data_IF_170118499197
#
_entry.id   IF_170118499197
#
_cell.length_a   1.000
_cell.length_b   1.000
_cell.length_c   1.000
_cell.angle_alpha   90.00
_cell.angle_beta   90.00
_cell.angle_gamma   90.00
#
_symmetry.space_group_name_H-M   'P 1'
#
loop_
_entity.id
_entity.type
_entity.pdbx_description
1 polymer ?
#
# COMPACT_ATOMS: atom_id res chain seq x y z
N UNK A 1 -12.05 -6.83 -3.28
CA UNK A 1 -11.84 -6.55 -4.26
C UNK A 1 -10.65 -7.70 -5.04
N UNK A 2 -10.58 -7.26 -6.41
CA UNK A 2 -9.60 -8.84 -7.20
C UNK A 2 -8.15 -8.39 -7.91
N UNK A 3 -7.45 -7.14 -7.82
CA UNK A 3 -6.92 -6.67 -8.67
C UNK A 3 -6.96 -6.25 -9.61
N UNK A 4 -8.00 -5.36 -9.75
CA UNK A 4 -8.43 -5.06 -11.59
C UNK A 4 -8.54 -3.29 -11.25
N UNK A 5 -8.15 -2.98 -12.48
CA UNK A 5 -8.21 -1.16 -12.97
C UNK A 5 -7.23 -0.68 -13.07
N UNK A 6 -6.92 0.43 -12.65
CA UNK A 6 -5.72 1.16 -13.54
C UNK A 6 -4.68 0.61 -12.07
N UNK A 7 -3.53 0.04 -12.25
CA UNK A 7 -2.28 0.09 -11.73
C UNK A 7 -1.47 1.06 -11.68
N UNK A 8 -0.87 1.16 -10.34
CA UNK A 8 0.32 1.96 -9.75
C UNK A 8 1.30 0.74 -9.40
N UNK A 9 2.70 0.62 -9.91
CA UNK A 9 3.50 0.26 -9.38
C UNK A 9 4.76 0.72 -8.73
N UNK A 10 5.18 0.51 -8.13
CA UNK A 10 6.62 0.61 -7.59
C UNK A 10 7.42 0.07 -6.88
N UNK A 11 8.91 -0.10 -7.29
CA UNK A 11 9.74 -0.83 -6.73
C UNK A 11 10.03 -0.63 -5.21
N UNK A 12 10.15 -1.75 -4.82
CA UNK A 12 10.28 -1.73 -3.17
C UNK A 12 12.01 -1.47 -2.75
N UNK A 13 12.91 -0.95 -3.76
CA UNK A 13 14.28 -0.17 -3.82
C UNK A 13 14.06 0.71 -3.93
N UNK A 14 13.14 1.62 -4.57
CA UNK A 14 12.87 2.73 -4.36
C UNK A 14 12.54 3.17 -3.37
N UNK A 15 12.42 4.64 -3.67
CA UNK A 15 12.08 5.57 -2.35
C UNK A 15 10.15 5.71 -1.67
N UNK A 16 10.36 5.66 -0.81
CA UNK A 16 8.65 5.69 -0.21
C UNK A 16 7.84 6.78 -1.36
N UNK A 17 7.12 6.83 -0.88
CA UNK A 17 5.93 7.59 -1.76
C UNK A 17 4.95 8.33 -0.84
N UNK A 18 5.46 9.85 -0.64
CA UNK A 18 4.61 10.10 0.78
C UNK A 18 3.59 11.01 0.19
N UNK A 19 2.87 11.07 -1.20
CA UNK A 19 1.73 11.34 -1.82
C UNK A 19 1.72 10.51 -2.85
N UNK A 20 0.52 9.54 -2.84
CA UNK A 20 0.50 8.92 -4.18
C UNK A 20 -0.07 9.97 -5.62
N UNK A 21 0.31 9.84 -7.19
CA UNK A 21 -0.29 10.05 -7.96
C UNK A 21 -2.02 10.04 -7.94
N UNK A 22 -2.88 11.58 -8.05
CA UNK A 22 -3.72 11.57 -8.14
C UNK A 22 -5.05 10.89 -8.80
N UNK A 23 -4.45 9.58 -10.03
CA UNK A 23 -5.37 9.40 -10.33
C UNK A 23 -5.40 7.69 -9.54
N UNK A 24 -4.60 7.47 -8.58
CA UNK A 24 -4.68 6.70 -7.53
C UNK A 24 -5.20 7.08 -6.41
N UNK A 25 -4.86 7.74 -5.86
CA UNK A 25 -4.80 8.56 -4.51
C UNK A 25 -6.13 8.55 -4.11
N UNK A 26 -6.67 7.80 -2.94
CA UNK A 26 -7.97 7.76 -2.81
C UNK A 26 -8.99 6.64 -3.37
N UNK A 27 -8.20 5.87 -4.40
CA UNK A 27 -8.63 5.04 -5.40
C UNK A 27 -7.99 3.56 -5.27
N UNK A 28 -7.21 3.34 -4.42
CA UNK A 28 -7.13 1.75 -3.84
C UNK A 28 -7.59 0.86 -3.27
N UNK A 29 -7.74 0.31 -3.97
CA UNK A 29 -9.06 -1.09 -3.44
C UNK A 29 -8.04 -2.99 -3.16
N UNK A 30 -6.72 -2.72 -3.51
CA UNK A 30 -6.20 -3.84 -3.59
C UNK A 30 -4.27 -3.92 -3.65
N UNK A 31 -3.48 -4.66 -2.94
CA UNK A 31 -2.41 -4.55 -2.87
C UNK A 31 -1.68 -5.82 -3.44
N UNK A 32 -0.46 -5.60 -4.10
CA UNK A 32 -0.20 -6.77 -4.46
C UNK A 32 1.93 -6.54 -3.82
N UNK A 33 1.93 -7.22 -2.87
CA UNK A 33 3.88 -6.87 -2.62
C UNK A 33 4.29 -8.33 -3.49
N UNK A 34 5.04 -8.11 -4.22
CA UNK A 34 6.08 -8.95 -4.72
C UNK A 34 7.52 -8.86 -4.18
N UNK A 35 7.40 -8.35 -3.39
CA UNK A 35 9.34 -7.70 -2.75
C UNK A 35 9.68 -8.20 -2.06
N UNK A 36 11.28 -8.60 -1.58
CA UNK A 36 11.85 -8.89 -0.15
C UNK A 36 11.57 -7.80 1.03
N UNK A 37 10.72 -6.75 1.08
CA UNK A 37 10.57 -5.49 1.81
C UNK A 37 9.18 -5.48 2.30
N UNK A 38 8.62 -4.53 2.80
CA UNK A 38 7.65 -4.06 3.68
C UNK A 38 7.09 -3.44 3.01
N UNK A 39 5.93 -3.45 2.38
CA UNK A 39 4.94 -2.67 1.64
C UNK A 39 4.01 -2.33 2.71
N UNK A 40 4.17 -0.95 3.61
CA UNK A 40 2.72 -0.47 3.86
C UNK A 40 1.88 0.78 3.36
N UNK A 41 0.91 0.64 2.98
CA UNK A 41 -0.02 1.62 2.53
C UNK A 41 -1.06 2.66 3.68
N UNK A 42 -1.20 3.88 3.15
CA UNK A 42 -1.57 4.84 4.65
C UNK A 42 -2.37 5.37 3.59
N UNK A 43 -3.62 5.68 4.60
CA UNK A 43 -5.28 6.37 4.80
C UNK A 43 -4.16 8.16 4.36
N UNK A 44 -3.42 8.41 4.87
CA UNK A 44 -3.45 9.74 4.34
C UNK A 44 -1.64 9.90 3.85
N UNK A 45 -1.67 11.22 3.65
CA UNK A 45 -0.33 11.30 2.84
C UNK A 45 0.76 11.86 4.13
N UNK A 46 1.74 11.41 3.62
CA UNK A 46 3.13 11.90 4.66
C UNK A 46 3.11 10.12 5.70
N UNK A 47 2.67 9.11 5.53
CA UNK A 47 2.65 7.65 6.29
C UNK A 47 2.32 7.84 7.34
N UNK A 48 0.79 8.68 7.24
CA UNK A 48 -0.14 8.77 8.31
C UNK A 48 -1.29 8.53 8.50
N UNK A 49 -2.06 7.83 10.00
CA UNK A 49 -3.78 7.68 9.94
C UNK A 49 -3.14 6.12 9.86
N UNK A 50 -4.46 5.16 9.37
CA UNK A 50 -4.80 4.09 9.59
C UNK A 50 -3.61 3.31 8.08
N UNK A 51 -3.33 2.15 8.35
CA UNK A 51 -2.56 1.53 7.30
C UNK A 51 -2.99 0.28 7.01
N UNK A 52 -2.31 -0.46 6.27
CA UNK A 52 -2.55 -1.85 5.59
C UNK A 52 -1.05 -1.96 5.12
N UNK A 53 -0.57 -3.10 6.34
CA UNK A 53 0.87 -3.73 6.33
C UNK A 53 1.12 -4.87 5.15
N UNK A 54 1.56 -5.23 4.20
CA UNK A 54 2.20 -6.75 3.40
C UNK A 54 3.70 -6.74 3.64
N UNK A 55 3.61 -8.06 4.76
CA UNK A 55 5.15 -7.97 4.99
C UNK A 55 5.79 -8.30 3.94
N UNK A 56 7.42 -8.43 4.28
CA UNK A 56 8.72 -8.96 3.36
C UNK A 56 8.83 -10.17 2.59
N UNK A 57 7.70 -11.65 3.21
CA UNK A 57 7.79 -12.64 2.69
C UNK A 57 6.96 -12.44 1.18
N UNK A 58 6.34 -11.54 1.13
CA UNK A 58 5.46 -11.23 -0.01
C UNK A 58 3.82 -11.17 0.67
N UNK A 59 2.92 -11.00 -0.59
CA UNK A 59 1.32 -11.31 -0.38
C UNK A 59 0.35 -10.86 -1.07
N UNK A 60 -0.56 -10.81 -0.64
CA UNK A 60 -1.44 -9.96 -1.13
C UNK A 60 -2.42 -9.85 -0.10
N UNK A 61 -3.17 -8.22 -0.64
CA UNK A 61 -4.27 -7.99 0.26
C UNK A 61 -5.51 -7.58 -1.08
N UNK A 62 -6.29 -8.46 -1.03
CA UNK A 62 -7.18 -8.34 -2.47
C UNK A 62 -8.66 -7.61 -1.94
N UNK A 63 -8.97 -7.05 -0.82
CA UNK A 63 -9.94 -6.51 -0.74
C UNK A 63 -9.50 -5.14 0.74
N UNK A 64 -9.19 -4.24 0.47
CA UNK A 64 -8.77 -3.44 1.47
C UNK A 64 -10.28 -2.76 2.26
N UNK A 65 -11.40 -3.06 1.82
CA UNK A 65 -12.81 -2.68 2.51
C UNK A 65 -12.70 -3.71 3.90
N UNK A 66 -11.71 -4.80 4.24
CA UNK A 66 -11.96 -5.59 4.99
C UNK A 66 -10.85 -4.77 6.17
N UNK A 67 -10.02 -4.27 6.16
CA UNK A 67 -9.14 -3.58 6.73
C UNK A 67 -9.82 -1.83 7.17
N UNK A 68 -10.96 -1.42 6.42
CA UNK A 68 -11.23 -0.21 6.70
C UNK A 68 -10.19 0.93 6.19
N UNK A 69 -10.04 0.55 4.96
CA UNK A 69 -9.13 1.32 3.95
C UNK A 69 -9.82 1.16 2.67
N UNK A 70 -11.21 1.35 2.41
CA UNK A 70 -11.72 1.49 1.19
C UNK A 70 -11.67 2.61 0.47
N UNK A 71 -11.10 3.10 -0.32
CA UNK A 71 -10.79 4.43 -0.94
C UNK A 71 -9.93 5.76 -0.13
N UNK A 72 -8.98 4.84 0.68
CA UNK A 72 -8.19 5.82 1.37
C UNK A 72 -7.05 5.79 1.01
N UNK A 73 -6.16 5.05 0.17
CA UNK A 73 -4.88 4.89 0.01
C UNK A 73 -4.28 6.21 -0.70
N UNK A 74 -3.16 6.44 0.57
CA UNK A 74 -2.90 8.37 0.14
C UNK A 74 -0.93 7.92 -0.13
N UNK A 75 -0.65 7.59 0.66
CA UNK A 75 0.84 7.31 0.64
C UNK A 75 1.59 5.78 0.35
N UNK A 76 2.22 5.35 0.10
CA UNK A 76 2.95 4.25 -0.54
C UNK A 76 4.33 3.92 1.06
N UNK A 77 4.57 3.48 1.73
CA UNK A 77 6.00 3.35 2.49
C UNK A 77 6.66 1.76 2.26
N UNK A 78 7.92 1.85 1.37
CA UNK A 78 8.62 0.70 1.49
C UNK A 78 9.85 0.64 2.36
N UNK A 79 10.12 -0.39 3.08
CA UNK A 79 10.76 -0.45 4.40
C UNK A 79 11.42 -1.95 4.69
N UNK A 80 12.37 -2.09 5.43
CA UNK A 80 12.26 -3.31 5.78
C UNK A 80 12.02 -3.80 7.53
N UNK A 81 11.29 -2.35 8.08
CA UNK A 81 10.43 -3.01 9.43
C UNK A 81 9.41 -3.89 9.02
N UNK A 82 9.12 -4.82 10.08
CA UNK A 82 7.97 -5.92 9.90
C UNK A 82 6.89 -5.30 10.01
N UNK A 83 5.66 -6.32 9.57
CA UNK A 83 4.07 -6.06 9.92
C UNK A 83 3.92 -6.20 11.40
N UNK A 84 3.41 -5.06 11.89
CA UNK A 84 3.06 -5.16 13.59
C UNK A 84 4.04 -4.76 14.59
N UNK A 85 5.09 -4.47 14.10
CA UNK A 85 6.18 -3.50 14.78
C UNK A 85 5.60 -1.83 15.21
#
# INVERSE_FOLDING_TARGET
>A
MNFVGQLYVKRATDDSVRHLPDYIRGAGSSVINNSGRTARVYAKDNYTASQVCVGREGGTIADLRSYGMNDATHSLKNNDTPCGA
#
